data_IF_108486673828
#
_entry.id   IF_108486673828
#
_cell.length_a   1.000
_cell.length_b   1.000
_cell.length_c   1.000
_cell.angle_alpha   90.00
_cell.angle_beta   90.00
_cell.angle_gamma   90.00
#
_symmetry.space_group_name_H-M   'P 1'
#
loop_
_entity.id
_entity.type
_entity.pdbx_description
1 polymer ?
#
# COMPACT_ATOMS: atom_id res chain seq x y z
N UNK A 1 20.07 -22.51 -13.64
CA UNK A 1 20.14 -21.33 -14.15
C UNK A 1 19.69 -21.17 -15.35
N UNK A 2 18.16 -20.64 -15.96
CA UNK A 2 18.01 -20.92 -17.62
C UNK A 2 17.81 -19.28 -17.54
N UNK A 3 18.64 -18.63 -18.38
CA UNK A 3 18.24 -17.35 -18.39
C UNK A 3 17.33 -17.16 -20.04
N UNK A 4 15.56 -16.55 -19.60
CA UNK A 4 14.97 -16.47 -20.96
C UNK A 4 15.20 -15.30 -21.52
N UNK A 5 15.88 -15.29 -22.29
CA UNK A 5 16.46 -13.98 -23.25
C UNK A 5 15.48 -13.98 -24.37
N UNK A 6 14.73 -13.23 -24.27
CA UNK A 6 13.77 -12.56 -25.62
C UNK A 6 14.16 -11.87 -26.29
N UNK A 7 14.43 -11.60 -27.44
CA UNK A 7 15.36 -10.17 -28.10
C UNK A 7 14.26 -9.04 -27.96
N UNK A 8 13.35 -9.13 -27.68
CA UNK A 8 12.27 -7.81 -27.96
C UNK A 8 11.29 -7.23 -26.60
N UNK A 9 11.13 -8.40 -25.58
CA UNK A 9 10.55 -8.47 -24.78
C UNK A 9 10.76 -8.29 -23.19
N UNK A 10 12.36 -8.93 -23.02
CA UNK A 10 13.32 -9.19 -22.09
C UNK A 10 13.73 -7.70 -21.46
N UNK A 11 13.68 -6.58 -21.60
CA UNK A 11 14.44 -5.52 -20.95
C UNK A 11 13.02 -4.69 -20.28
N UNK A 12 11.98 -5.04 -20.79
CA UNK A 12 10.78 -4.02 -20.23
C UNK A 12 10.52 -4.84 -18.93
N UNK A 13 10.59 -6.28 -19.39
CA UNK A 13 9.88 -7.27 -18.04
C UNK A 13 11.53 -7.29 -16.98
N UNK A 14 12.39 -7.19 -17.71
CA UNK A 14 13.45 -7.36 -16.15
C UNK A 14 13.81 -5.74 -15.61
N UNK A 15 13.44 -4.65 -16.24
CA UNK A 15 13.71 -3.21 -15.72
C UNK A 15 12.24 -3.49 -15.24
N UNK A 16 11.34 -3.57 -15.52
CA UNK A 16 10.19 -4.05 -14.55
C UNK A 16 10.44 -4.25 -13.46
N UNK A 17 11.03 -6.01 -12.90
CA UNK A 17 11.40 -6.34 -12.07
C UNK A 17 12.19 -6.00 -11.28
N UNK A 18 12.79 -5.23 -11.79
CA UNK A 18 14.23 -4.78 -11.15
C UNK A 18 13.66 -2.95 -10.55
N UNK A 19 12.78 -2.20 -11.07
CA UNK A 19 11.85 -1.17 -10.45
C UNK A 19 11.31 -1.82 -9.04
N UNK A 20 10.36 -2.79 -9.38
CA UNK A 20 9.56 -3.45 -8.17
C UNK A 20 10.19 -3.28 -7.12
N UNK A 21 11.98 -4.33 -7.05
CA UNK A 21 12.80 -4.73 -6.13
C UNK A 21 13.37 -3.47 -5.46
N UNK A 22 13.53 -2.33 -6.04
CA UNK A 22 14.14 -1.29 -5.52
C UNK A 22 13.31 -0.43 -5.30
N UNK A 23 11.57 -0.50 -5.31
CA UNK A 23 10.73 0.24 -4.65
C UNK A 23 10.31 -0.39 -3.50
N UNK A 24 10.45 -2.17 -3.36
CA UNK A 24 10.18 -2.54 -1.79
C UNK A 24 11.81 -2.03 -1.09
N UNK A 25 12.87 -2.05 -1.35
CA UNK A 25 13.83 -1.94 -0.72
C UNK A 25 14.07 -0.54 -0.39
N UNK A 26 13.47 0.61 -0.90
CA UNK A 26 13.19 1.98 -0.36
C UNK A 26 12.56 1.94 0.78
N UNK A 27 11.35 1.26 0.50
CA UNK A 27 10.14 1.63 1.06
C UNK A 27 11.49 0.68 2.58
N UNK A 28 11.78 -0.35 2.59
CA UNK A 28 12.69 -1.24 3.51
C UNK A 28 13.72 0.30 4.30
N UNK A 29 14.41 0.27 3.57
CA UNK A 29 15.48 1.56 3.98
C UNK A 29 15.01 2.51 4.86
N UNK A 30 13.94 3.28 4.38
CA UNK A 30 13.39 4.30 5.20
C UNK A 30 12.45 3.56 6.42
N UNK A 31 12.03 2.75 6.60
CA UNK A 31 11.24 1.91 7.06
C UNK A 31 12.19 1.99 8.41
N UNK A 32 13.12 0.74 8.22
CA UNK A 32 14.33 0.48 9.02
C UNK A 32 14.65 1.84 9.64
N UNK A 33 15.73 2.97 8.69
CA UNK A 33 15.77 4.17 9.17
C UNK A 33 15.00 5.07 10.25
N UNK A 34 14.33 5.26 9.93
CA UNK A 34 12.78 5.87 10.73
C UNK A 34 12.54 4.63 12.19
N UNK A 35 12.32 3.30 12.12
CA UNK A 35 12.64 2.54 13.21
C UNK A 35 13.43 2.67 14.22
N UNK A 36 14.92 2.19 13.61
CA UNK A 36 15.99 2.68 14.96
C UNK A 36 15.98 4.04 15.30
N UNK A 37 15.67 5.32 14.57
CA UNK A 37 15.67 6.62 14.86
C UNK A 37 14.87 7.41 15.60
N UNK A 38 13.58 7.16 14.93
CA UNK A 38 12.84 7.73 15.35
C UNK A 38 11.04 6.98 15.10
N UNK A 39 11.04 6.01 16.04
CA UNK A 39 9.67 4.73 16.21
C UNK A 39 8.84 5.52 16.41
N UNK A 40 8.60 6.75 17.24
CA UNK A 40 7.36 7.56 17.64
C UNK A 40 6.84 7.95 16.29
N UNK A 41 7.93 8.53 15.53
CA UNK A 41 7.37 9.13 13.93
C UNK A 41 6.75 8.22 13.06
N UNK A 42 7.81 7.23 13.41
CA UNK A 42 7.30 5.82 12.35
C UNK A 42 5.94 5.65 11.79
N UNK A 43 5.60 5.47 13.75
CA UNK A 43 3.75 5.62 14.11
C UNK A 43 2.86 6.61 13.59
N UNK A 44 3.33 7.62 12.73
CA UNK A 44 2.73 8.62 11.65
C UNK A 44 2.93 8.36 10.68
N UNK A 45 3.64 7.28 10.27
CA UNK A 45 4.05 7.46 8.76
C UNK A 45 3.24 6.32 7.91
N UNK A 46 3.05 6.53 6.51
CA UNK A 46 2.32 5.54 5.84
C UNK A 46 3.27 5.53 4.40
N UNK A 47 3.72 3.99 4.46
CA UNK A 47 4.27 4.02 2.63
C UNK A 47 3.75 2.95 1.95
N UNK A 48 3.06 3.95 0.73
CA UNK A 48 2.19 3.43 -0.28
C UNK A 48 3.40 3.17 -1.49
N UNK A 49 2.68 1.59 -1.98
CA UNK A 49 3.67 1.41 -3.06
C UNK A 49 2.48 1.51 -4.24
N UNK A 50 3.06 1.95 -5.56
CA UNK A 50 2.35 1.68 -6.43
C UNK A 50 2.59 0.20 -7.47
N UNK A 51 1.66 -0.48 -6.72
CA UNK A 51 1.51 -1.86 -7.20
C UNK A 51 1.34 -2.88 -5.96
N UNK A 52 1.16 -4.27 -6.26
CA UNK A 52 0.79 -4.95 -4.89
C UNK A 52 2.19 -5.17 -3.68
N UNK A 53 2.05 -6.00 -2.99
CA UNK A 53 3.35 -5.96 -1.82
C UNK A 53 3.55 -7.35 -2.38
N UNK A 54 4.44 -7.32 -3.32
CA UNK A 54 4.78 -8.49 -3.84
C UNK A 54 5.95 -8.97 -5.12
N UNK A 55 6.30 -9.76 -5.18
CA UNK A 55 7.85 -10.11 -6.04
C UNK A 55 7.42 -11.45 -6.63
N UNK A 56 7.73 -10.97 -8.33
CA UNK A 56 7.12 -12.57 -8.84
C UNK A 56 8.37 -12.47 -9.88
N UNK A 57 8.70 -13.66 -10.23
CA UNK A 57 9.75 -14.76 -10.97
C UNK A 57 11.04 -14.94 -9.95
N UNK A 58 12.53 -14.57 -10.31
CA UNK A 58 13.57 -15.10 -9.68
C UNK A 58 13.70 -14.36 -8.02
N UNK A 59 12.94 -12.91 -7.92
CA UNK A 59 13.21 -12.44 -7.12
C UNK A 59 12.08 -12.73 -5.95
N UNK A 60 11.27 -13.88 -6.38
CA UNK A 60 9.94 -13.86 -5.38
C UNK A 60 10.22 -14.13 -3.95
N UNK A 61 11.64 -15.21 -3.62
CA UNK A 61 12.29 -15.26 -2.41
C UNK A 61 12.67 -14.39 -1.22
N UNK A 62 12.49 -13.12 -2.31
CA UNK A 62 12.93 -11.80 -1.20
C UNK A 62 11.92 -11.85 -0.03
N UNK A 63 10.08 -12.10 -0.65
CA UNK A 63 9.18 -11.69 -0.30
C UNK A 63 9.20 -12.02 1.33
N UNK A 64 10.06 -13.09 1.46
CA UNK A 64 10.40 -14.03 3.26
C UNK A 64 11.13 -13.32 3.83
N UNK A 65 12.30 -12.46 3.40
CA UNK A 65 12.89 -11.83 4.09
C UNK A 65 11.88 -10.22 4.36
N UNK A 66 11.52 -9.46 3.40
CA UNK A 66 10.54 -8.98 3.87
C UNK A 66 9.58 -9.22 4.86
N UNK A 67 8.99 -9.94 4.76
CA UNK A 67 7.64 -10.44 5.70
C UNK A 67 8.24 -10.79 6.92
N UNK A 68 9.35 -11.11 7.32
CA UNK A 68 10.34 -11.80 8.38
C UNK A 68 10.54 -10.18 9.31
N UNK A 69 11.39 -9.46 8.27
CA UNK A 69 12.14 -7.98 8.96
C UNK A 69 10.51 -7.17 9.56
N UNK A 70 9.79 -6.99 8.41
CA UNK A 70 8.06 -6.54 9.14
C UNK A 70 7.69 -6.93 10.46
N UNK A 71 7.75 -8.45 10.47
CA UNK A 71 7.09 -8.94 11.68
C UNK A 71 7.74 -8.92 13.08
N UNK A 72 9.09 -8.92 12.76
CA UNK A 72 10.04 -8.03 13.69
C UNK A 72 9.77 -6.99 14.13
N UNK A 73 10.05 -5.60 13.18
CA UNK A 73 9.84 -4.94 13.41
C UNK A 73 8.42 -4.17 14.35
N UNK A 74 7.60 -4.84 13.28
CA UNK A 74 6.13 -4.88 14.59
C UNK A 74 6.04 -4.92 15.68
N UNK A 75 6.73 -6.30 16.19
CA UNK A 75 6.72 -7.04 17.08
C UNK A 75 7.64 -6.20 17.98
N UNK A 76 8.58 -5.88 18.21
CA UNK A 76 9.62 -4.89 18.98
C UNK A 76 8.56 -2.98 19.00
N UNK A 77 7.72 -2.84 17.83
CA UNK A 77 7.07 -1.53 18.26
C UNK A 77 6.16 -1.26 18.87
N UNK A 78 5.50 -2.90 18.76
CA UNK A 78 4.03 -3.00 20.06
C UNK A 78 4.60 -3.69 21.40
N UNK A 79 5.78 -4.32 21.81
CA UNK A 79 6.28 -4.15 22.95
C UNK A 79 6.81 -2.81 23.41
N UNK A 80 7.04 -2.02 23.00
CA UNK A 80 7.42 -0.67 23.11
C UNK A 80 6.04 0.42 23.48
N UNK A 81 4.95 0.00 23.04
CA UNK A 81 3.74 0.64 22.91
C UNK A 81 3.39 1.67 21.69
N UNK A 82 4.27 1.23 20.63
CA UNK A 82 4.21 2.53 18.94
C UNK A 82 3.37 1.75 18.20
N UNK A 83 2.42 2.84 18.06
CA UNK A 83 1.74 1.97 16.69
C UNK A 83 2.49 1.31 15.24
N UNK A 84 1.69 0.60 14.92
CA UNK A 84 2.56 -0.06 13.75
C UNK A 84 2.45 1.30 12.30
N UNK A 85 3.20 1.41 11.51
CA UNK A 85 3.19 2.43 10.00
C UNK A 85 2.38 1.62 9.54
N UNK A 86 1.22 2.70 8.45
CA UNK A 86 0.97 2.36 7.74
C UNK A 86 1.39 1.43 6.30
N UNK A 87 1.31 0.41 6.07
CA UNK A 87 1.79 -0.03 4.51
C UNK A 87 0.93 -0.92 4.15
N UNK A 88 0.98 -0.33 2.31
CA UNK A 88 -0.23 -0.38 1.52
C UNK A 88 0.05 -0.62 0.29
N UNK A 89 0.24 -1.73 -0.78
CA UNK A 89 0.26 -1.56 -1.74
C UNK A 89 -1.43 -1.53 -2.98
N UNK A 90 -1.11 -0.45 -3.90
CA UNK A 90 -2.27 0.10 -4.10
C UNK A 90 -2.44 -0.61 -5.99
N UNK A 91 -2.93 -1.39 -6.67
CA UNK A 91 -3.07 -1.52 -8.16
C UNK A 91 -4.10 -0.60 -8.86
N UNK A 92 -4.28 0.06 -9.89
CA UNK A 92 -4.58 0.82 -10.75
C UNK A 92 -4.58 -0.55 -11.76
N UNK A 93 -4.22 -0.87 -12.38
CA UNK A 93 -4.51 -2.18 -13.28
C UNK A 93 -4.27 -3.55 -13.04
N UNK A 94 -4.67 -3.97 -14.18
CA UNK A 94 -4.10 -5.87 -14.11
C UNK A 94 -5.80 -5.91 -13.87
N UNK A 95 -5.55 -7.24 -13.80
CA UNK A 95 -7.17 -8.10 -14.10
C UNK A 95 -7.72 -8.03 -12.22
N UNK A 96 -7.24 -7.54 -11.35
CA UNK A 96 -7.68 -7.60 -10.10
C UNK A 96 -8.50 -5.85 -10.27
N UNK A 97 -7.67 -5.41 -10.68
CA UNK A 97 -8.43 -3.66 -10.84
C UNK A 97 -9.80 -3.34 -11.77
N UNK A 98 -9.41 -4.34 -12.81
CA UNK A 98 -10.25 -4.26 -13.69
C UNK A 98 -11.49 -4.96 -13.13
N UNK A 99 -11.54 -6.24 -12.96
CA UNK A 99 -12.45 -7.13 -11.72
C UNK A 99 -13.11 -5.81 -10.92
N UNK A 100 -12.11 -5.30 -10.32
CA UNK A 100 -12.97 -4.53 -8.99
C UNK A 100 -13.69 -3.45 -9.41
N UNK A 101 -13.27 -2.61 -10.63
CA UNK A 101 -14.15 -1.59 -11.35
C UNK A 101 -15.53 -2.17 -12.05
N UNK A 102 -15.19 -3.42 -12.49
CA UNK A 102 -16.30 -4.11 -12.88
C UNK A 102 -17.54 -4.42 -11.62
N UNK A 103 -17.23 -4.75 -10.83
CA UNK A 103 -18.64 -4.90 -9.79
C UNK A 103 -18.73 -3.59 -8.56
N UNK A 104 -18.31 -2.40 -9.16
CA UNK A 104 -17.82 -1.51 -8.62
C UNK A 104 -19.28 -1.02 -7.65
N UNK A 105 -20.01 -1.33 -8.96
CA UNK A 105 -21.62 -1.26 -8.17
C UNK A 105 -22.62 -1.46 -7.48
N UNK A 106 -21.77 -2.90 -6.81
CA UNK A 106 -22.28 -3.81 -6.04
C UNK A 106 -21.91 -3.91 -4.53
N UNK A 107 -20.93 -3.01 -4.70
CA UNK A 107 -20.10 -2.84 -2.99
C UNK A 107 -20.77 -1.87 -2.84
N UNK A 108 -21.27 -1.47 -1.44
CA UNK A 108 -21.81 0.01 -0.48
C UNK A 108 -20.44 0.63 -0.54
N UNK A 109 -20.45 1.84 0.00
CA UNK A 109 -19.34 2.93 0.06
C UNK A 109 -19.19 2.58 1.41
N UNK A 110 -17.94 2.87 1.61
CA UNK A 110 -16.85 2.22 3.24
C UNK A 110 -16.78 0.89 3.78
N UNK A 111 -16.93 -0.12 2.49
CA UNK A 111 -16.88 -1.57 2.35
C UNK A 111 -15.57 -2.05 2.32
N UNK A 112 -14.96 -2.93 2.90
CA UNK A 112 -13.92 -3.89 2.62
C UNK A 112 -14.38 -5.20 1.82
N UNK A 113 -14.00 -5.62 1.34
CA UNK A 113 -14.38 -6.83 0.51
C UNK A 113 -13.35 -7.50 0.24
N UNK A 114 -13.53 -9.22 1.24
CA UNK A 114 -12.61 -9.74 1.94
C UNK A 114 -12.47 -11.00 0.08
N UNK A 115 -11.70 -11.17 -0.44
CA UNK A 115 -10.72 -12.19 -1.61
C UNK A 115 -10.25 -13.12 -0.99
N UNK A 116 -11.63 -14.39 -0.83
CA UNK A 116 -11.32 -15.24 -0.53
C UNK A 116 -10.46 -16.86 -2.40
N UNK A 117 -9.84 -17.11 -1.45
CA UNK A 117 -8.95 -17.70 -2.97
C UNK A 117 -9.88 -18.28 -3.73
N UNK A 118 -10.86 -19.07 -3.71
CA UNK A 118 -11.63 -19.90 -4.45
C UNK A 118 -12.71 -18.94 -4.91
N UNK A 119 -12.63 -17.91 -4.91
CA UNK A 119 -13.38 -16.28 -5.76
C UNK A 119 -12.28 -15.72 -6.43
N UNK A 120 -11.16 -15.17 -5.94
CA UNK A 120 -9.90 -15.25 -6.64
C UNK A 120 -9.91 -16.00 -7.92
N UNK A 121 -9.59 -17.04 -8.00
CA UNK A 121 -9.32 -18.73 -8.93
C UNK A 121 -10.65 -18.63 -9.95
N UNK A 122 -11.94 -18.51 -9.48
CA UNK A 122 -12.91 -18.54 -10.36
C UNK A 122 -13.53 -17.36 -10.84
N UNK A 123 -13.48 -16.12 -10.02
CA UNK A 123 -13.97 -14.74 -10.77
C UNK A 123 -13.01 -13.96 -10.94
N UNK A 124 -11.42 -13.86 -10.62
CA UNK A 124 -10.83 -12.89 -11.31
C UNK A 124 -9.51 -13.32 -12.09
N UNK A 125 -9.07 -14.69 -11.75
CA UNK A 125 -7.88 -15.22 -12.84
C UNK A 125 -8.52 -16.06 -13.77
N UNK A 126 -9.62 -16.47 -13.66
CA UNK A 126 -10.34 -17.40 -14.46
C UNK A 126 -9.97 -19.23 -14.60
N UNK A 127 -9.48 -19.22 -13.76
CA UNK A 127 -8.29 -20.34 -13.41
C UNK A 127 -8.84 -21.39 -12.53
N UNK A 128 -8.36 -22.51 -12.94
CA UNK A 128 -8.96 -24.00 -11.75
C UNK A 128 -7.85 -23.74 -10.50
N UNK A 129 -8.20 -23.58 -9.53
CA UNK A 129 -7.83 -23.71 -8.09
C UNK A 129 -6.58 -24.85 -8.05
N UNK A 130 -5.65 -24.84 -8.13
CA UNK A 130 -4.40 -25.69 -7.72
C UNK A 130 -5.07 -26.39 -6.82
N UNK A 131 -5.25 -27.47 -6.03
CA UNK A 131 -5.57 -28.20 -4.87
C UNK A 131 -4.75 -28.11 -3.74
N UNK A 132 -3.69 -27.06 -3.69
CA UNK A 132 -2.41 -27.27 -3.13
C UNK A 132 -1.64 -26.35 -2.62
N UNK A 133 -2.08 -25.21 -3.07
CA UNK A 133 -1.57 -23.93 -3.00
C UNK A 133 -2.36 -22.55 -2.24
N UNK A 134 -2.21 -21.87 -1.33
CA UNK A 134 -2.80 -20.70 -1.51
C UNK A 134 -2.03 -19.25 -2.40
N UNK A 135 -3.33 -18.66 -2.58
CA UNK A 135 -3.05 -17.97 -3.69
C UNK A 135 -2.21 -16.37 -3.18
N UNK A 136 -1.36 -16.58 -3.82
CA UNK A 136 -0.38 -15.83 -3.49
C UNK A 136 1.14 -15.96 -2.98
N UNK A 137 0.91 -17.25 -2.16
CA UNK A 137 1.87 -17.95 -1.37
C UNK A 137 3.70 -17.36 -1.45
N UNK A 138 4.00 -17.74 -2.70
CA UNK A 138 4.98 -17.72 -3.25
C UNK A 138 5.43 -16.33 -3.41
N UNK A 139 4.76 -15.74 -3.82
CA UNK A 139 4.76 -14.67 -4.45
C UNK A 139 4.41 -13.28 -3.44
N UNK A 140 3.58 -13.20 -3.02
CA UNK A 140 2.95 -12.05 -2.27
C UNK A 140 3.35 -12.10 -0.35
N UNK A 141 3.78 -11.07 0.19
CA UNK A 141 3.88 -10.73 1.40
C UNK A 141 2.54 -10.17 2.36
N UNK A 142 1.69 -9.62 1.64
CA UNK A 142 0.33 -9.48 2.29
C UNK A 142 -0.74 -9.73 1.35
N UNK A 143 -1.70 -9.82 1.62
CA UNK A 143 -3.09 -9.99 1.25
C UNK A 143 -4.14 -8.69 0.70
N UNK A 144 -4.42 -9.01 -0.67
CA UNK A 144 -5.20 -8.60 -1.33
C UNK A 144 -6.93 -8.37 -0.85
N UNK A 145 -7.27 -7.20 -0.68
CA UNK A 145 -8.66 -6.47 -0.31
C UNK A 145 -9.04 -6.11 -1.79
N UNK A 146 -10.60 -5.73 -1.73
CA UNK A 146 -11.09 -4.42 -2.43
C UNK A 146 -11.48 -3.64 -1.22
N UNK A 147 -11.62 -2.00 -1.32
CA UNK A 147 -11.81 -1.60 -0.42
C UNK A 147 -12.56 -0.15 -1.42
N UNK A 148 -14.39 -0.04 -1.13
CA UNK A 148 -14.80 1.00 -1.43
C UNK A 148 -14.93 2.32 -0.99
N UNK A 149 -14.04 3.21 -1.20
CA UNK A 149 -14.60 4.51 -0.36
C UNK A 149 -15.63 5.22 -0.12
N UNK A 150 -15.80 6.27 1.24
CA UNK A 150 -16.41 7.14 1.49
C UNK A 150 -17.28 7.80 -0.18
N UNK A 151 -16.43 7.91 -0.55
CA UNK A 151 -16.65 8.52 -2.45
C UNK A 151 -17.04 7.64 -2.84
N UNK A 152 -17.17 6.29 -3.02
CA UNK A 152 -17.15 5.30 -4.02
C UNK A 152 -16.36 4.77 -4.87
N UNK A 153 -14.75 5.51 -4.57
CA UNK A 153 -14.02 4.84 -5.38
C UNK A 153 -13.32 3.84 -4.68
N UNK A 154 -13.22 2.70 -5.64
CA UNK A 154 -12.80 1.56 -5.30
C UNK A 154 -11.29 0.96 -5.81
N UNK A 155 -10.28 0.67 -4.65
CA UNK A 155 -9.35 0.17 -4.61
C UNK A 155 -8.99 -1.17 -4.72
N UNK A 156 -8.13 -1.67 -4.91
CA UNK A 156 -7.42 -2.93 -5.15
C UNK A 156 -6.28 -2.53 -4.24
N UNK A 157 -6.31 -3.74 -3.01
CA UNK A 157 -5.27 -2.56 -1.78
C UNK A 157 -4.69 -3.97 -1.58
N UNK A 158 -3.35 -4.21 -1.44
CA UNK A 158 -2.35 -5.37 -0.87
C UNK A 158 -1.91 -4.82 0.48
N UNK A 159 -2.33 -5.61 1.52
CA UNK A 159 -2.11 -5.16 3.14
C UNK A 159 -0.78 -6.41 3.73
N UNK A 160 -0.13 -6.06 4.49
CA UNK A 160 0.86 -6.69 4.57
C UNK A 160 0.66 -7.41 5.95
N UNK A 161 1.09 -8.91 6.53
CA UNK A 161 0.32 -9.35 7.88
C UNK A 161 1.68 -8.82 8.65
N UNK A 162 1.56 -8.59 9.61
CA UNK A 162 2.63 -7.65 10.80
C UNK A 162 3.10 -8.90 11.83
N UNK A 163 1.85 -9.18 12.58
CA UNK A 163 1.29 -10.29 13.65
C UNK A 163 1.12 -11.19 12.92
N UNK A 164 2.32 -12.34 13.25
CA UNK A 164 2.57 -13.82 13.04
C UNK A 164 1.65 -14.64 13.94
N UNK A 165 1.25 -14.38 14.99
CA UNK A 165 0.20 -14.96 15.70
C UNK A 165 -1.38 -15.20 15.12
N UNK A 166 -1.53 -13.44 14.79
CA UNK A 166 -2.72 -13.25 14.67
C UNK A 166 -3.23 -14.39 12.96
N UNK A 167 -2.16 -13.88 12.09
CA UNK A 167 -1.76 -15.17 10.60
C UNK A 167 -1.81 -16.28 10.65
N UNK A 168 -1.44 -16.92 11.73
CA UNK A 168 -1.92 -18.37 12.19
C UNK A 168 -3.02 -18.97 12.92
N UNK A 169 -3.79 -18.15 13.42
CA UNK A 169 -4.86 -18.18 13.89
C UNK A 169 -6.18 -17.64 12.81
N UNK A 170 -6.05 -17.20 11.85
CA UNK A 170 -7.36 -16.72 11.59
C UNK A 170 -7.30 -17.29 9.63
N UNK A 171 -8.10 -17.25 8.93
CA UNK A 171 -7.66 -17.20 7.53
C UNK A 171 -7.04 -16.43 7.20
N UNK A 172 -6.18 -16.56 6.05
CA UNK A 172 -5.84 -15.61 5.21
C UNK A 172 -6.08 -14.72 4.63
N UNK A 173 -7.52 -14.80 4.50
CA UNK A 173 -8.39 -13.71 3.94
C UNK A 173 -9.36 -12.69 4.85
N UNK A 174 -8.98 -13.04 6.23
CA UNK A 174 -9.72 -12.52 7.42
C UNK A 174 -9.38 -11.51 7.35
N UNK A 175 -9.95 -9.93 7.71
CA UNK A 175 -9.29 -8.76 7.84
C UNK A 175 -8.74 -8.78 9.48
N UNK A 176 -9.57 -9.30 10.46
CA UNK A 176 -8.64 -9.24 12.09
C UNK A 176 -7.36 -9.39 11.84
N UNK A 177 -7.04 -10.74 10.89
CA UNK A 177 -5.28 -10.94 10.78
C UNK A 177 -4.29 -9.65 10.45
N UNK A 178 -5.40 -8.39 9.73
CA UNK A 178 -4.01 -7.43 9.83
C UNK A 178 -4.20 -5.89 10.35
N UNK A 179 -3.56 -6.14 11.50
CA UNK A 179 -3.73 -4.93 12.75
C UNK A 179 -3.93 -3.43 11.95
N UNK A 180 -2.92 -3.14 10.90
CA UNK A 180 -3.01 -1.88 10.01
C UNK A 180 -4.30 -1.96 9.48
N UNK A 181 -5.10 -2.57 9.07
CA UNK A 181 -6.30 -2.45 7.80
C UNK A 181 -6.82 -1.37 8.05
N UNK A 182 -7.54 -0.88 9.61
CA UNK A 182 -8.81 0.39 9.79
C UNK A 182 -7.59 1.04 9.74
N UNK A 183 -6.01 1.27 9.89
CA UNK A 183 -5.96 2.99 9.70
C UNK A 183 -5.57 3.12 8.32
N UNK A 184 -5.19 1.88 7.32
CA UNK A 184 -4.88 2.18 6.23
C UNK A 184 -6.28 2.09 5.21
N UNK A 185 -7.74 1.88 5.78
CA UNK A 185 -9.11 1.89 5.40
C UNK A 185 -9.16 3.90 5.42
N UNK A 186 -8.97 4.39 6.65
CA UNK A 186 -9.20 5.65 7.23
C UNK A 186 -8.06 6.46 6.12
N UNK A 187 -6.92 6.24 6.09
CA UNK A 187 -5.91 6.52 5.01
C UNK A 187 -6.55 6.99 3.83
N UNK A 188 -7.05 5.79 3.22
CA UNK A 188 -7.70 5.58 1.73
C UNK A 188 -8.92 6.68 1.65
N UNK A 189 -10.05 6.52 2.44
CA UNK A 189 -11.14 7.47 2.72
C UNK A 189 -10.54 9.17 2.52
N UNK A 190 -9.63 9.05 3.66
CA UNK A 190 -8.50 10.73 3.49
C UNK A 190 -8.00 11.18 1.86
N UNK A 191 -7.29 9.92 1.31
CA UNK A 191 -6.65 9.67 0.35
C UNK A 191 -7.94 10.35 -0.98
N UNK A 192 -8.36 9.42 -1.03
CA UNK A 192 -9.63 9.37 -1.96
C UNK A 192 -10.85 10.76 -1.93
N UNK A 193 -10.27 11.28 -1.03
CA UNK A 193 -10.97 12.85 -0.86
C UNK A 193 -10.28 14.09 -1.94
N UNK A 194 -8.82 13.39 -2.56
CA UNK A 194 -8.27 14.31 -2.82
C UNK A 194 -7.50 13.99 -3.89
N UNK A 195 -7.85 12.48 -4.44
CA UNK A 195 -7.27 12.18 -6.24
C UNK A 195 -8.94 12.44 -7.60
N UNK A 196 -8.09 13.40 -8.45
CA UNK A 196 -9.07 13.10 -9.67
C UNK A 196 -8.56 11.63 -10.30
N UNK A 197 -9.58 11.02 -11.13
CA UNK A 197 -9.74 9.47 -11.55
C UNK A 197 -8.39 8.94 -12.41
N UNK A 198 -7.19 9.81 -12.51
CA UNK A 198 -6.17 9.22 -12.98
C UNK A 198 -4.84 9.49 -12.93
N UNK A 199 -4.53 10.14 -11.76
CA UNK A 199 -3.27 10.36 -11.16
C UNK A 199 -2.86 9.54 -10.47
N UNK A 200 -1.67 9.03 -10.44
CA UNK A 200 -0.92 8.55 -9.37
C UNK A 200 -0.82 8.61 -8.53
N UNK A 201 -1.28 8.26 -7.10
CA UNK A 201 -1.63 8.03 -6.00
C UNK A 201 -0.56 8.88 -5.46
N UNK A 202 0.54 8.32 -5.00
CA UNK A 202 2.04 8.53 -4.57
C UNK A 202 2.42 10.12 -4.68
N UNK A 203 2.42 10.44 -6.31
CA UNK A 203 2.77 11.86 -6.96
C UNK A 203 1.30 12.48 -6.25
N UNK A 204 0.07 12.64 -6.34
CA UNK A 204 -0.97 13.21 -6.08
C UNK A 204 -0.85 13.75 -5.09
N UNK A 205 -0.64 12.65 -3.80
CA UNK A 205 -0.39 13.15 -2.84
C UNK A 205 0.60 14.10 -2.46
N UNK A 206 2.09 13.38 -2.89
CA UNK A 206 3.03 14.25 -2.72
C UNK A 206 2.80 16.21 -3.09
N UNK A 207 1.84 16.15 -4.74
CA UNK A 207 1.57 17.37 -4.97
C UNK A 207 0.78 17.90 -3.88
N UNK A 208 -0.07 17.10 -3.33
CA UNK A 208 -1.06 17.96 -2.45
C UNK A 208 -0.26 18.34 -1.30
N UNK A 209 0.19 17.26 -0.52
CA UNK A 209 1.34 17.85 0.77
C UNK A 209 2.68 18.88 0.11
N UNK A 210 2.53 18.87 -0.55
CA UNK A 210 3.85 20.54 -1.67
C UNK A 210 2.89 21.72 -2.18
N UNK A 211 1.53 21.69 -1.90
CA UNK A 211 0.68 22.51 -2.78
C UNK A 211 0.01 23.45 -0.83
N UNK A 212 -0.09 22.44 -0.06
CA UNK A 212 -0.17 22.87 1.32
C UNK A 212 0.36 23.94 2.01
N UNK A 213 1.86 24.19 1.33
CA UNK A 213 2.83 25.43 2.20
C UNK A 213 2.24 26.90 1.74
N UNK A 214 1.43 26.62 0.57
CA UNK A 214 1.00 27.94 0.00
C UNK A 214 -0.10 28.85 0.72
N UNK A 215 -0.70 28.39 1.72
CA UNK A 215 -1.35 29.05 3.03
C UNK A 215 -0.69 29.40 4.02
N UNK A 216 0.43 28.71 4.22
CA UNK A 216 1.16 29.16 5.21
C UNK A 216 2.07 31.15 4.57
N UNK A 217 2.14 30.66 3.69
CA UNK A 217 3.23 31.99 2.94
C UNK A 217 2.22 33.02 2.64
N UNK A 218 1.09 32.79 2.34
CA UNK A 218 -0.24 34.06 2.57
C UNK A 218 -0.42 34.79 3.43
N UNK A 219 -0.54 33.60 4.53
CA UNK A 219 -0.95 33.88 5.98
C UNK A 219 0.42 34.94 6.30
N UNK A 220 1.57 34.41 6.45
CA UNK A 220 2.95 35.15 6.82
C UNK A 220 2.83 36.75 5.79
N UNK A 221 2.46 36.64 4.87
CA UNK A 221 2.71 37.78 3.88
C UNK A 221 1.77 39.05 4.18
N UNK A 222 0.56 38.16 4.85
CA UNK A 222 -0.94 38.98 5.11
C UNK A 222 -0.33 39.87 6.91
N UNK A 223 0.20 39.14 7.39
CA UNK A 223 0.62 38.89 8.58
C UNK A 223 1.89 40.37 8.58
N UNK A 224 2.78 39.98 8.03
CA UNK A 224 3.48 41.12 7.47
C UNK A 224 3.22 42.10 6.90
N UNK A 225 2.51 41.77 5.80
CA UNK A 225 1.65 43.23 5.35
C UNK A 225 0.62 44.54 5.96
N UNK A 226 0.10 43.60 7.03
CA UNK A 226 -0.52 44.45 8.11
C UNK A 226 -0.02 45.25 9.12
N UNK A 227 1.23 44.44 9.70
CA UNK A 227 2.33 44.98 10.65
C UNK A 227 3.05 46.16 10.29
N UNK A 228 3.54 46.50 8.57
CA UNK A 228 3.89 46.89 7.83
C UNK A 228 3.06 48.64 7.63
N UNK A 229 1.43 48.23 7.12
CA UNK A 229 0.79 49.12 7.17
C UNK A 229 0.06 49.89 8.67
N UNK A 230 0.05 49.08 9.62
CA UNK A 230 0.71 50.06 11.15
C UNK A 230 1.32 50.89 11.66
N UNK A 231 2.49 50.62 11.00
CA UNK A 231 3.85 51.33 11.28
C UNK A 231 3.79 52.32 10.52
N UNK A 232 3.01 52.96 9.81
CA UNK A 232 2.96 54.30 9.06
C UNK A 232 2.56 55.54 9.84
N UNK A 233 3.54 55.98 10.04
CA UNK A 233 3.13 57.68 11.04
C UNK A 233 1.78 58.57 10.20
#
# INVERSE_FOLDING_TARGET
MHEEVQDLNANETALGRLRTVLEHLAMLCYLDYLFDRLPRVLSSVAFILDGPLALFGPQAPLKRAIAAYLQSAATEMTDRGYRLPVIVGIEKSGQFAEHAAQIASHIPNRTLMRLPDDYIFQRILASRPSTTSAFGEDTYYGRKFFYKSARGQVFTITVPYMDSNLFLQHHADDPVAYATLPATLALLDGIGTKLYSDAAIPITLAHSFASIPLGIGSKVLTLMSKEFLDQTP
#
